data_IF_766631544655
#
_entry.id   IF_766631544655
#
_cell.length_a   1.000
_cell.length_b   1.000
_cell.length_c   1.000
_cell.angle_alpha   90.00
_cell.angle_beta   90.00
_cell.angle_gamma   90.00
#
_symmetry.space_group_name_H-M   'P 1'
#
loop_
_entity.id
_entity.type
_entity.pdbx_description
1 polymer ?
#
# COMPACT_ATOMS: atom_id res chain seq x y z
N UNK A 1 -20.63 85.16 40.45
CA UNK A 1 -19.99 83.75 41.68
C UNK A 1 -20.45 82.62 40.76
N UNK A 2 -19.74 81.87 39.99
CA UNK A 2 -20.15 80.20 39.32
C UNK A 2 -19.29 79.64 39.65
N UNK A 3 -19.90 78.22 40.24
CA UNK A 3 -18.79 76.76 40.96
C UNK A 3 -18.97 76.07 39.58
N UNK A 4 -17.12 75.65 39.41
CA UNK A 4 -16.96 74.76 38.01
C UNK A 4 -16.70 73.74 38.82
N UNK A 5 -17.56 72.78 38.32
CA UNK A 5 -17.66 71.27 38.68
C UNK A 5 -16.43 70.32 37.87
N UNK A 6 -15.68 69.97 38.40
CA UNK A 6 -14.54 69.23 37.83
C UNK A 6 -15.35 67.69 37.54
N UNK A 7 -15.65 67.34 36.47
CA UNK A 7 -15.95 65.62 36.32
C UNK A 7 -14.69 64.90 36.06
N UNK A 8 -14.32 63.91 36.73
CA UNK A 8 -12.83 63.35 36.92
C UNK A 8 -13.57 61.79 35.92
N UNK A 9 -13.38 61.82 34.60
CA UNK A 9 -13.65 60.62 33.73
C UNK A 9 -12.79 59.15 34.50
N UNK A 10 -12.97 58.47 34.87
CA UNK A 10 -12.54 57.19 35.36
C UNK A 10 -12.44 55.99 33.87
N UNK A 11 -11.43 56.08 33.44
CA UNK A 11 -10.97 54.92 32.00
C UNK A 11 -10.87 53.98 32.47
N UNK A 12 -11.87 52.74 32.64
CA UNK A 12 -11.25 51.07 33.43
C UNK A 12 -10.62 50.80 32.20
N UNK A 13 -9.43 50.48 32.28
CA UNK A 13 -8.63 49.56 31.37
C UNK A 13 -9.34 48.22 31.43
N UNK A 14 -10.03 47.63 30.50
CA UNK A 14 -10.25 46.01 30.58
C UNK A 14 -8.90 45.37 29.96
N UNK A 15 -7.96 45.12 30.11
CA UNK A 15 -7.11 43.98 29.96
C UNK A 15 -7.72 42.57 29.73
N UNK A 16 -7.86 42.44 28.38
CA UNK A 16 -8.83 41.33 27.79
C UNK A 16 -7.38 39.86 27.87
N UNK A 17 -7.09 39.37 29.10
CA UNK A 17 -6.69 38.07 29.26
C UNK A 17 -6.80 37.39 28.32
N UNK A 18 -6.32 37.29 27.03
CA UNK A 18 -5.92 35.75 26.04
C UNK A 18 -5.46 35.07 26.68
N UNK A 19 -6.23 33.81 27.21
CA UNK A 19 -5.92 32.28 27.66
C UNK A 19 -5.57 31.62 26.22
N UNK A 20 -3.88 31.21 26.49
CA UNK A 20 -4.24 30.40 24.64
C UNK A 20 -5.01 28.86 25.21
N UNK A 21 -5.49 29.00 24.34
CA UNK A 21 -6.06 27.39 24.32
C UNK A 21 -5.13 26.93 23.60
N UNK A 22 -4.69 25.72 24.81
CA UNK A 22 -3.54 24.49 24.23
C UNK A 22 -3.90 23.77 22.91
N UNK A 23 -3.57 24.14 22.01
CA UNK A 23 -3.73 23.34 20.49
C UNK A 23 -3.59 22.04 20.37
N UNK A 24 -4.47 21.77 20.46
CA UNK A 24 -4.82 20.05 20.63
C UNK A 24 -3.89 19.24 19.48
N UNK A 25 -2.93 18.53 19.71
CA UNK A 25 -1.88 17.79 19.23
C UNK A 25 -2.51 17.34 18.36
N UNK A 26 -2.58 17.32 17.00
CA UNK A 26 -2.96 16.79 15.44
C UNK A 26 -2.54 15.80 15.65
N UNK A 27 -2.88 14.65 16.01
CA UNK A 27 -2.25 13.10 15.99
C UNK A 27 -1.74 12.83 14.66
N UNK A 28 -1.15 12.91 14.02
CA UNK A 28 -0.80 12.90 12.42
C UNK A 28 -1.22 11.10 12.28
N UNK A 29 -2.43 10.83 11.72
CA UNK A 29 -2.97 9.67 11.49
C UNK A 29 -2.04 8.79 10.18
N UNK A 30 -1.05 7.99 10.46
CA UNK A 30 -0.42 7.24 9.50
C UNK A 30 -1.51 7.16 8.47
N UNK A 31 -1.04 6.84 7.42
CA UNK A 31 -1.50 6.36 6.39
C UNK A 31 -1.13 5.28 5.64
N UNK A 32 -1.67 3.97 5.38
CA UNK A 32 -1.16 2.37 4.66
C UNK A 32 -1.83 2.67 3.20
N UNK A 33 -0.82 2.43 2.54
CA UNK A 33 -0.69 1.95 1.05
C UNK A 33 -1.37 0.67 0.71
N UNK A 34 -2.22 0.08 0.14
CA UNK A 34 -2.48 -0.93 -0.13
C UNK A 34 -2.38 -0.94 -2.18
N UNK A 35 -2.01 -1.83 -2.70
CA UNK A 35 -1.60 -2.15 -3.70
C UNK A 35 -1.80 -4.35 -4.07
N UNK A 36 -2.91 -4.38 -4.83
CA UNK A 36 -3.43 -5.44 -5.09
C UNK A 36 -3.14 -5.97 -6.52
N UNK A 37 -2.09 -6.62 -6.90
CA UNK A 37 -1.39 -6.66 -8.23
C UNK A 37 -1.88 -8.35 -8.83
N UNK A 38 -2.85 -7.97 -9.59
CA UNK A 38 -3.11 -9.62 -10.13
C UNK A 38 -1.80 -10.10 -10.60
N UNK A 39 -1.67 -11.47 -10.53
CA UNK A 39 -0.76 -12.53 -10.99
C UNK A 39 -1.43 -13.64 -11.90
N UNK A 40 -0.93 -13.78 -12.86
CA UNK A 40 -0.92 -15.43 -13.40
C UNK A 40 0.08 -16.22 -14.02
N UNK A 41 0.60 -17.47 -13.43
CA UNK A 41 1.72 -17.85 -13.41
C UNK A 41 1.59 -19.64 -13.71
N UNK A 42 2.64 -20.15 -14.88
CA UNK A 42 2.11 -21.45 -15.07
C UNK A 42 1.58 -21.80 -16.46
N UNK A 43 1.29 -23.26 -16.37
CA UNK A 43 0.86 -23.74 -17.87
C UNK A 43 -0.45 -23.83 -17.63
N UNK A 44 -1.39 -23.44 -18.32
CA UNK A 44 -2.97 -23.23 -18.48
C UNK A 44 -3.29 -24.34 -19.54
N UNK A 45 -4.22 -25.29 -18.80
CA UNK A 45 -4.88 -26.41 -19.56
C UNK A 45 -6.53 -26.20 -20.24
N UNK A 46 -6.39 -24.67 -20.85
CA UNK A 46 -7.82 -24.33 -20.86
C UNK A 46 -8.79 -24.50 -19.64
N UNK A 47 -8.95 -24.69 -19.03
CA UNK A 47 -10.04 -24.69 -17.65
C UNK A 47 -10.25 -23.33 -17.01
N UNK A 48 -9.22 -22.80 -16.78
CA UNK A 48 -9.90 -21.25 -16.65
C UNK A 48 -9.07 -20.37 -17.47
N UNK A 49 -8.08 -20.37 -18.28
CA UNK A 49 -7.88 -19.61 -19.65
C UNK A 49 -7.03 -20.21 -20.37
N UNK A 50 -6.89 -19.50 -21.48
CA UNK A 50 -6.49 -20.06 -22.96
C UNK A 50 -5.19 -21.00 -22.79
N UNK A 51 -5.36 -21.77 -23.48
CA UNK A 51 -4.07 -22.76 -23.06
C UNK A 51 -2.75 -22.08 -23.08
N UNK A 52 -2.13 -22.08 -22.72
CA UNK A 52 -0.42 -21.45 -22.61
C UNK A 52 0.35 -21.61 -21.39
N UNK A 53 1.45 -20.99 -21.56
CA UNK A 53 1.87 -20.87 -20.36
C UNK A 53 2.12 -19.16 -20.14
N UNK A 54 2.05 -19.35 -18.85
CA UNK A 54 1.87 -17.75 -18.00
C UNK A 54 2.82 -16.92 -17.36
N UNK A 55 3.17 -15.58 -17.29
CA UNK A 55 4.54 -15.50 -16.44
C UNK A 55 3.97 -14.08 -15.69
N UNK A 56 3.79 -13.57 -14.86
CA UNK A 56 3.99 -12.75 -14.23
C UNK A 56 5.13 -11.86 -13.65
N UNK A 57 5.54 -10.82 -13.58
CA UNK A 57 6.43 -9.31 -13.24
C UNK A 57 6.36 -8.12 -12.50
N UNK A 58 6.00 -8.31 -11.40
CA UNK A 58 4.84 -7.42 -10.67
C UNK A 58 6.59 -6.37 -9.90
N UNK A 59 6.53 -4.94 -10.74
CA UNK A 59 7.63 -4.34 -10.43
C UNK A 59 7.23 -3.34 -9.80
N UNK A 60 8.40 -2.82 -8.50
CA UNK A 60 8.32 -2.03 -7.77
C UNK A 60 8.84 -0.48 -6.99
N UNK A 61 8.60 0.31 -7.98
CA UNK A 61 9.64 1.50 -7.55
C UNK A 61 8.97 2.28 -6.19
N UNK A 62 10.25 2.56 -5.78
CA UNK A 62 10.02 3.95 -4.27
C UNK A 62 10.80 4.85 -4.75
N UNK A 63 9.61 5.56 -5.72
CA UNK A 63 10.11 6.68 -6.18
C UNK A 63 10.71 8.23 -5.35
N UNK A 64 10.70 7.93 -3.81
CA UNK A 64 11.28 8.61 -3.02
C UNK A 64 12.52 8.85 -3.09
N UNK A 65 13.42 10.10 -3.73
CA UNK A 65 14.54 10.38 -3.32
C UNK A 65 15.33 10.09 -2.53
N UNK A 66 14.96 10.29 -1.11
CA UNK A 66 15.83 10.52 -0.06
C UNK A 66 15.25 9.47 1.23
N UNK A 67 14.05 9.15 0.66
CA UNK A 67 13.77 8.39 2.06
C UNK A 67 13.13 6.47 1.79
N UNK A 68 13.78 5.48 2.24
CA UNK A 68 13.51 4.21 1.87
C UNK A 68 11.92 3.92 2.80
N UNK A 69 11.03 3.59 1.80
CA UNK A 69 9.93 2.56 2.19
C UNK A 69 10.07 1.30 2.78
N UNK A 70 9.38 0.77 4.01
CA UNK A 70 9.05 0.00 4.60
C UNK A 70 7.43 -0.27 3.71
N UNK A 71 7.58 -2.14 3.55
CA UNK A 71 6.50 -2.66 2.86
C UNK A 71 6.35 -4.10 3.95
N UNK A 72 5.06 -4.14 3.38
CA UNK A 72 4.58 -5.59 3.74
C UNK A 72 3.70 -6.54 2.52
N UNK A 73 4.45 -7.49 2.19
CA UNK A 73 3.93 -8.50 1.57
C UNK A 73 3.40 -9.41 1.57
N UNK A 74 2.11 -10.28 0.81
CA UNK A 74 1.52 -11.41 0.82
C UNK A 74 1.00 -11.92 -0.57
N UNK A 75 0.51 -13.14 -0.89
CA UNK A 75 -0.11 -13.78 -1.83
C UNK A 75 -1.78 -14.16 -1.31
N UNK A 76 -2.22 -13.66 -2.35
CA UNK A 76 -3.54 -14.44 -2.00
C UNK A 76 -4.15 -15.29 -3.59
N UNK A 77 -4.20 -16.52 -3.34
CA UNK A 77 -4.60 -17.29 -3.89
C UNK A 77 -5.83 -17.22 -4.32
N UNK A 78 -6.17 -16.95 -6.03
CA UNK A 78 -7.68 -17.70 -6.48
C UNK A 78 -8.12 -18.50 -6.89
N UNK A 79 -9.31 -19.69 -6.57
CA UNK A 79 -9.60 -21.29 -6.87
C UNK A 79 -10.74 -20.42 -7.72
N UNK A 80 -10.97 -21.95 -8.95
CA UNK A 80 -11.72 -21.76 -9.61
C UNK A 80 -13.22 -22.23 -8.69
N UNK A 81 -13.91 -22.31 -9.19
CA UNK A 81 -15.51 -22.50 -8.55
C UNK A 81 -15.95 -21.63 -7.10
N UNK A 82 -15.66 -19.86 -7.45
CA UNK A 82 -15.66 -18.86 -6.60
C UNK A 82 -15.05 -19.27 -5.28
N UNK A 83 -14.25 -20.37 -4.89
CA UNK A 83 -13.82 -20.65 -3.79
C UNK A 83 -12.81 -19.88 -3.36
N UNK A 84 -12.73 -19.42 -2.18
CA UNK A 84 -11.01 -18.45 -1.54
C UNK A 84 -10.52 -19.54 -1.74
N UNK A 85 -9.50 -19.08 -2.29
CA UNK A 85 -7.83 -19.93 -1.99
C UNK A 85 -7.31 -19.39 -0.72
N UNK A 86 -6.25 -20.00 -0.41
CA UNK A 86 -4.98 -19.92 0.65
C UNK A 86 -4.39 -18.40 0.62
N UNK A 87 -4.40 -18.10 1.60
CA UNK A 87 -3.40 -16.99 1.94
C UNK A 87 -1.81 -17.04 2.61
N UNK A 88 -0.48 -16.63 1.48
CA UNK A 88 0.34 -16.69 1.72
C UNK A 88 1.15 -16.49 3.34
N UNK A 89 2.08 -16.67 4.15
CA UNK A 89 2.21 -15.90 5.48
C UNK A 89 3.09 -14.14 5.15
N UNK A 90 3.07 -13.64 5.82
CA UNK A 90 3.59 -12.07 5.29
C UNK A 90 4.97 -11.93 5.13
N UNK A 91 5.60 -11.28 4.34
CA UNK A 91 6.71 -10.95 4.05
C UNK A 91 7.30 -9.44 4.52
N UNK A 92 8.05 -9.50 5.32
CA UNK A 92 8.63 -7.79 5.49
C UNK A 92 9.65 -7.51 4.90
N UNK A 93 9.53 -6.57 3.85
CA UNK A 93 10.54 -5.76 3.24
C UNK A 93 11.25 -3.86 3.96
N UNK A 94 12.01 -3.62 2.84
CA UNK A 94 12.40 -2.58 2.94
C UNK A 94 12.51 -2.23 1.47
N UNK A 95 12.16 -0.84 0.80
CA UNK A 95 12.76 -0.47 -0.55
C UNK A 95 13.67 0.45 -0.21
N UNK A 96 15.29 0.57 -0.41
CA UNK A 96 15.77 1.98 -0.47
C UNK A 96 15.08 3.45 -1.32
N UNK A 97 15.47 4.69 -0.71
CA UNK A 97 15.25 5.33 -1.61
C UNK A 97 15.39 5.45 -2.77
N UNK A 98 14.71 5.76 -4.38
CA UNK A 98 15.06 5.20 -5.67
C UNK A 98 15.60 4.38 -5.85
N UNK A 99 14.76 3.22 -5.74
CA UNK A 99 15.35 1.95 -5.62
C UNK A 99 14.22 1.14 -6.21
N UNK A 100 14.11 0.00 -7.20
CA UNK A 100 13.04 -0.75 -7.48
C UNK A 100 13.08 -2.38 -7.21
N UNK A 101 12.22 -2.95 -6.63
CA UNK A 101 12.36 -4.51 -7.00
C UNK A 101 11.26 -5.02 -8.01
N UNK A 102 11.38 -6.63 -7.97
CA UNK A 102 10.72 -7.41 -8.78
C UNK A 102 9.99 -8.03 -7.97
N UNK A 103 8.76 -9.10 -8.12
CA UNK A 103 8.31 -10.04 -7.74
C UNK A 103 7.66 -10.88 -9.01
N UNK A 104 8.33 -11.79 -9.21
CA UNK A 104 8.25 -12.58 -10.35
C UNK A 104 7.56 -13.76 -10.11
N UNK A 105 7.28 -14.88 -10.61
CA UNK A 105 6.67 -16.06 -10.65
C UNK A 105 7.29 -16.86 -9.76
N UNK A 106 8.56 -16.97 -10.05
CA UNK A 106 9.42 -17.98 -9.24
C UNK A 106 9.31 -17.29 -7.86
N UNK A 107 9.29 -16.30 -7.23
CA UNK A 107 8.65 -15.86 -6.08
C UNK A 107 7.56 -16.23 -5.38
N UNK A 108 6.60 -16.19 -6.57
CA UNK A 108 5.22 -16.55 -6.11
C UNK A 108 4.84 -18.07 -5.55
N UNK A 109 5.58 -18.82 -6.44
CA UNK A 109 5.58 -19.94 -6.18
C UNK A 109 6.42 -20.75 -4.63
N UNK A 110 7.73 -19.69 -4.79
CA UNK A 110 8.11 -20.13 -3.37
C UNK A 110 7.17 -19.73 -2.24
N UNK A 111 6.21 -18.41 -1.95
CA UNK A 111 5.81 -18.14 -0.82
C UNK A 111 4.38 -18.51 -0.95
N UNK A 112 4.12 -19.16 -1.69
CA UNK A 112 2.41 -20.45 -2.07
C UNK A 112 2.67 -21.19 -1.68
N UNK A 113 4.11 -21.86 -1.57
CA UNK A 113 4.16 -23.18 -1.39
C UNK A 113 3.52 -24.39 -2.52
N UNK A 114 3.63 -23.50 -3.93
CA UNK A 114 3.02 -24.36 -5.04
C UNK A 114 4.23 -24.81 -5.95
N UNK A 115 4.22 -26.11 -6.67
CA UNK A 115 5.07 -26.47 -7.41
C UNK A 115 5.71 -25.28 -8.46
N UNK A 116 6.80 -25.05 -8.85
CA UNK A 116 7.11 -24.71 -10.33
C UNK A 116 6.71 -25.13 -11.62
N UNK A 117 5.74 -24.10 -12.42
CA UNK A 117 4.85 -24.19 -13.59
C UNK A 117 4.00 -24.59 -13.44
N UNK A 118 3.03 -25.21 -11.98
CA UNK A 118 1.79 -25.54 -11.66
C UNK A 118 0.96 -24.62 -12.09
N UNK A 119 -0.44 -24.26 -13.02
CA UNK A 119 -1.14 -23.06 -13.23
C UNK A 119 -1.40 -22.61 -11.71
N UNK A 120 -1.38 -21.22 -11.52
CA UNK A 120 -1.13 -20.48 -10.09
C UNK A 120 -2.00 -19.19 -10.62
N UNK A 121 -3.22 -18.47 -9.85
CA UNK A 121 -3.60 -17.09 -10.18
C UNK A 121 -4.02 -16.67 -8.76
N UNK A 122 -3.84 -15.26 -8.87
CA UNK A 122 -4.46 -14.44 -7.30
C UNK A 122 -3.82 -12.97 -7.13
N UNK A 123 -3.93 -12.19 -6.86
CA UNK A 123 -3.40 -11.08 -6.06
C UNK A 123 -2.16 -10.97 -5.42
N UNK A 124 -1.19 -10.63 -5.41
CA UNK A 124 0.00 -10.11 -4.65
C UNK A 124 -0.52 -8.99 -3.74
N UNK A 125 -0.50 -9.11 -2.60
CA UNK A 125 -1.32 -8.01 -1.72
C UNK A 125 -0.03 -7.15 -0.89
N UNK A 126 0.59 -5.65 -1.57
CA UNK A 126 1.33 -4.91 -0.87
C UNK A 126 1.48 -3.53 -0.17
N UNK A 127 1.61 -3.72 0.86
CA UNK A 127 1.18 -2.79 1.95
C UNK A 127 2.57 -1.46 2.20
N UNK A 128 2.23 -0.63 2.24
CA UNK A 128 3.32 0.12 2.85
C UNK A 128 3.03 1.16 3.27
N UNK A 129 4.18 2.42 3.97
CA UNK A 129 3.72 3.27 4.74
C UNK A 129 3.93 4.64 4.02
N UNK A 130 4.68 4.14 2.85
CA UNK A 130 5.12 5.81 1.76
C UNK A 130 4.11 4.74 0.23
N UNK A 131 3.78 5.51 -0.57
CA UNK A 131 3.60 5.67 -1.61
C UNK A 131 4.43 5.18 -2.65
N UNK A 132 4.10 3.93 -3.41
CA UNK A 132 5.03 3.29 -4.22
C UNK A 132 4.26 3.61 -5.84
N UNK A 133 5.14 3.32 -6.79
CA UNK A 133 4.66 2.63 -8.42
C UNK A 133 4.82 1.63 -8.27
N UNK A 134 3.94 0.97 -8.45
CA UNK A 134 3.58 -0.57 -8.85
C UNK A 134 2.55 -0.55 -10.23
N UNK A 135 3.42 -1.75 -11.13
CA UNK A 135 3.43 -2.07 -12.12
C UNK A 135 3.48 -3.54 -12.48
N UNK A 136 2.10 -4.04 -13.00
CA UNK A 136 2.19 -5.42 -13.27
C UNK A 136 3.15 -6.15 -14.81
N UNK A 137 3.26 -6.57 -15.08
CA UNK A 137 3.78 -7.17 -16.86
C UNK A 137 3.38 -8.57 -16.53
N UNK A 138 2.14 -8.82 -17.39
CA UNK A 138 1.76 -10.48 -17.67
C UNK A 138 2.18 -10.65 -19.37
N UNK A 139 2.71 -11.72 -19.20
CA UNK A 139 3.29 -12.29 -20.91
C UNK A 139 2.39 -13.86 -21.00
N UNK A 140 1.66 -13.93 -22.07
CA UNK A 140 1.57 -15.24 -22.02
C UNK A 140 1.96 -15.68 -23.88
N UNK A 141 1.77 -17.14 -23.49
CA UNK A 141 2.66 -17.59 -24.83
C UNK A 141 2.13 -18.98 -24.89
N UNK A 142 1.70 -19.31 -26.08
CA UNK A 142 1.27 -20.11 -27.08
C UNK A 142 2.07 -21.05 -28.50
N UNK A 143 2.56 -21.83 -28.67
CA UNK A 143 3.35 -21.79 -29.61
C UNK A 143 3.87 -21.09 -30.42
N UNK A 144 3.50 -20.51 -31.26
CA UNK A 144 4.55 -19.32 -32.01
C UNK A 144 3.59 -17.53 -31.43
N UNK A 145 2.75 -17.47 -30.52
CA UNK A 145 2.14 -16.16 -30.80
C UNK A 145 2.06 -16.38 -28.83
N UNK A 146 2.54 -14.83 -28.84
CA UNK A 146 3.69 -14.51 -27.54
C UNK A 146 2.34 -13.17 -27.52
N UNK A 147 1.99 -13.13 -26.04
CA UNK A 147 1.36 -11.38 -25.53
C UNK A 147 2.28 -10.87 -24.83
N UNK A 148 2.06 -9.64 -24.56
CA UNK A 148 2.65 -8.78 -23.90
C UNK A 148 1.47 -7.70 -23.02
N UNK A 149 0.90 -7.78 -21.87
CA UNK A 149 0.59 -6.68 -21.28
C UNK A 149 0.59 -6.15 -19.83
N UNK A 150 0.67 -4.53 -20.02
CA UNK A 150 1.19 -4.35 -18.45
C UNK A 150 0.16 -3.30 -18.21
N UNK A 151 -0.40 -2.93 -16.59
CA UNK A 151 -0.96 -2.41 -16.19
C UNK A 151 -0.20 -2.17 -14.66
N UNK A 152 -0.70 -0.52 -14.63
CA UNK A 152 -0.19 -0.05 -14.06
C UNK A 152 -1.83 -0.41 -12.87
N UNK A 153 -0.61 -0.75 -10.71
CA UNK A 153 -1.83 -1.14 -9.93
C UNK A 153 -1.90 0.12 -9.06
N UNK A 154 -3.08 1.01 -8.89
CA UNK A 154 -3.51 2.17 -8.20
C UNK A 154 -3.43 1.59 -6.82
N UNK A 155 -2.83 2.90 -6.12
CA UNK A 155 -2.80 2.41 -4.52
C UNK A 155 -4.56 2.78 -3.91
N UNK A 156 -4.77 2.26 -2.84
CA UNK A 156 -5.54 2.21 -1.89
C UNK A 156 -5.74 2.26 -0.34
N UNK A 157 -6.10 3.46 -0.70
CA UNK A 157 -5.67 4.35 1.22
C UNK A 157 -6.63 4.13 2.40
N UNK A 158 -6.00 3.87 3.41
CA UNK A 158 -6.50 3.84 4.95
C UNK A 158 -5.36 4.11 6.10
N UNK A 159 -6.29 4.66 7.09
CA UNK A 159 -5.29 4.34 8.37
C UNK A 159 -5.14 3.10 8.81
N UNK A 160 -3.70 3.82 9.34
CA UNK A 160 -2.72 2.30 9.85
C UNK A 160 -3.74 1.77 10.85
N UNK A 161 -4.49 2.35 11.76
CA UNK A 161 -5.34 1.72 13.09
C UNK A 161 -6.46 1.31 13.07
N UNK A 162 -6.99 1.28 11.52
CA UNK A 162 -7.93 -0.38 11.44
C UNK A 162 -6.97 -1.44 11.52
N UNK A 163 -6.45 -1.51 11.23
CA UNK A 163 -5.94 -2.90 11.37
C UNK A 163 -4.88 -3.03 12.64
N UNK A 164 -5.35 -4.09 14.08
CA UNK A 164 -4.62 -4.42 14.88
C UNK A 164 -3.22 -5.21 14.48
N UNK A 165 -3.27 -5.97 13.23
CA UNK A 165 -2.20 -6.65 13.05
C UNK A 165 -1.13 -6.05 11.88
N UNK A 166 -1.91 -5.30 11.24
CA UNK A 166 -1.36 -4.18 10.39
C UNK A 166 -0.05 -2.93 11.28
N UNK A 167 -0.98 -2.55 11.55
CA UNK A 167 -0.22 -1.54 13.15
C UNK A 167 0.73 -2.58 14.07
N UNK A 168 0.59 -3.29 14.39
CA UNK A 168 1.65 -4.35 15.02
C UNK A 168 2.77 -4.44 14.28
N UNK A 169 2.87 -5.37 13.06
CA UNK A 169 3.83 -5.63 11.72
C UNK A 169 4.52 -4.37 11.48
N UNK A 170 4.16 -3.07 11.41
CA UNK A 170 4.79 -1.72 10.98
C UNK A 170 5.57 -1.15 12.31
N UNK A 171 4.88 -1.69 13.38
CA UNK A 171 5.26 -0.74 15.27
C UNK A 171 6.76 -1.80 15.74
N UNK A 172 7.03 -3.07 15.05
CA UNK A 172 8.10 -3.90 15.59
C UNK A 172 8.82 -3.72 14.97
N UNK A 173 10.04 -2.10 14.86
CA UNK A 173 11.37 -2.24 14.79
C UNK A 173 11.31 -0.64 15.38
#
# INVERSE_FOLDING_TARGET
MKKAASMAALLIFLASISIPFPAKAQVRQLTIFLYAAKFVCGKSDERIVSPGQYFTAINVHNASPTTAVRYIKRFAIALPEERPGKLSEFVVGTIPADHAMGIDCENIYKHTNTPPGQFLEGYALLYSLGELDVVSVHTAGHSQVETLHTERVPARRFPLGRSKEMTRMFSLQ
#
